data_IF_309624150607
#
_entry.id   IF_309624150607
#
_cell.length_a   1.000
_cell.length_b   1.000
_cell.length_c   1.000
_cell.angle_alpha   90.00
_cell.angle_beta   90.00
_cell.angle_gamma   90.00
#
_symmetry.space_group_name_H-M   'P 1'
#
loop_
_entity.id
_entity.type
_entity.pdbx_description
1 polymer ?
#
# COMPACT_ATOMS: atom_id res chain seq x y z
N UNK A 1 -30.47 13.76 -10.00
CA UNK A 1 -30.09 14.79 -9.58
C UNK A 1 -29.60 16.10 -9.59
N UNK A 2 -30.26 17.06 -9.37
CA UNK A 2 -29.17 18.56 -9.51
C UNK A 2 -29.72 18.82 -7.84
N UNK A 3 -28.86 19.32 -7.43
CA UNK A 3 -29.50 20.05 -5.83
C UNK A 3 -28.74 21.58 -6.12
N UNK A 4 -29.52 22.64 -6.19
CA UNK A 4 -29.01 24.00 -6.73
C UNK A 4 -28.85 24.36 -4.81
N UNK A 5 -28.49 25.66 -4.88
CA UNK A 5 -28.03 26.80 -3.83
C UNK A 5 -29.71 27.20 -3.49
N UNK A 6 -30.25 27.32 -4.02
CA UNK A 6 -32.05 27.94 -3.08
C UNK A 6 -32.54 26.71 -2.44
N UNK A 7 -32.19 25.32 -2.74
CA UNK A 7 -32.73 23.87 -2.12
C UNK A 7 -31.67 24.08 -0.87
N UNK A 8 -30.54 23.54 -1.14
CA UNK A 8 -29.50 23.68 -0.40
C UNK A 8 -29.78 24.74 1.07
N UNK A 9 -30.06 26.04 0.46
CA UNK A 9 -30.53 27.34 1.96
C UNK A 9 -31.60 27.02 2.13
N UNK A 10 -32.82 26.39 1.60
CA UNK A 10 -34.07 26.06 2.52
C UNK A 10 -34.05 25.08 3.36
N UNK A 11 -33.27 23.97 3.41
CA UNK A 11 -33.09 22.73 4.22
C UNK A 11 -33.13 23.10 5.47
N UNK A 12 -33.83 22.28 6.05
CA UNK A 12 -33.35 22.37 7.49
C UNK A 12 -32.31 22.87 8.40
N UNK A 13 -31.71 23.27 8.99
CA UNK A 13 -30.43 23.31 9.61
C UNK A 13 -29.68 22.09 9.79
N UNK A 14 -29.73 21.24 10.66
CA UNK A 14 -29.20 19.97 10.58
C UNK A 14 -28.83 19.06 9.85
N UNK A 15 -30.33 18.68 8.87
CA UNK A 15 -30.09 18.13 7.45
C UNK A 15 -28.93 19.07 6.56
N UNK A 16 -28.83 20.40 6.45
CA UNK A 16 -27.77 21.18 5.46
C UNK A 16 -26.51 21.05 6.41
N UNK A 17 -26.73 20.89 7.35
CA UNK A 17 -25.15 20.86 8.24
C UNK A 17 -24.36 19.22 7.85
N UNK A 18 -25.15 18.72 7.94
CA UNK A 18 -24.89 17.14 7.73
C UNK A 18 -24.78 17.04 6.56
N UNK A 19 -25.22 17.22 5.41
CA UNK A 19 -25.06 17.42 3.78
C UNK A 19 -23.67 18.31 3.50
N UNK A 20 -23.75 19.28 3.74
CA UNK A 20 -22.15 20.09 3.70
C UNK A 20 -21.37 19.79 3.99
N UNK A 21 -20.73 18.71 5.43
CA UNK A 21 -19.97 18.42 5.90
C UNK A 21 -19.41 17.26 5.71
N UNK A 22 -20.32 16.72 4.75
CA UNK A 22 -20.21 15.16 3.89
C UNK A 22 -19.51 15.54 2.38
N UNK A 23 -19.66 16.27 2.19
CA UNK A 23 -19.80 16.40 0.50
C UNK A 23 -18.08 16.63 0.42
N UNK A 24 -17.33 17.15 1.57
CA UNK A 24 -15.83 16.94 0.96
C UNK A 24 -15.41 15.59 1.11
N UNK A 25 -16.03 14.39 1.13
CA UNK A 25 -15.81 13.34 1.53
C UNK A 25 -14.76 12.54 2.91
N UNK A 26 -14.20 12.10 2.54
CA UNK A 26 -13.27 11.32 4.10
C UNK A 26 -12.44 12.48 4.06
N UNK A 27 -12.17 12.48 5.25
CA UNK A 27 -11.31 13.26 6.28
C UNK A 27 -10.47 13.01 7.32
N UNK A 28 -8.97 13.05 7.40
CA UNK A 28 -8.37 12.67 8.38
C UNK A 28 -9.27 13.33 9.26
N UNK A 29 -9.48 12.39 10.85
CA UNK A 29 -9.34 13.01 12.08
C UNK A 29 -8.73 12.70 13.45
N UNK A 30 -8.54 14.09 13.92
CA UNK A 30 -7.34 14.36 14.57
C UNK A 30 -7.39 14.54 15.85
N UNK A 31 -6.99 14.84 17.11
CA UNK A 31 -7.12 15.57 18.51
C UNK A 31 -6.23 16.82 18.45
N UNK A 32 -6.43 17.65 18.76
CA UNK A 32 -5.86 18.45 19.20
C UNK A 32 -5.39 19.30 20.47
N UNK A 33 -4.26 18.51 21.07
CA UNK A 33 -3.84 18.99 22.18
C UNK A 33 -3.36 20.44 22.36
N UNK A 34 -3.60 21.25 23.58
CA UNK A 34 -3.12 22.38 23.71
C UNK A 34 -3.12 22.87 25.76
N UNK A 35 -2.51 23.74 26.29
CA UNK A 35 -2.63 24.25 27.04
C UNK A 35 -2.50 25.51 27.88
N UNK A 36 -3.59 25.57 28.55
CA UNK A 36 -3.27 27.40 29.18
C UNK A 36 -2.17 27.85 29.72
N UNK A 37 -2.09 29.29 29.78
CA UNK A 37 -0.78 29.13 30.90
C UNK A 37 -1.39 29.31 32.26
N UNK A 38 -2.39 28.85 32.45
CA UNK A 38 -2.52 28.75 34.13
C UNK A 38 -2.51 26.92 33.95
N UNK A 39 -1.96 26.20 33.06
CA UNK A 39 -1.85 24.98 33.43
C UNK A 39 -2.86 24.01 33.14
N UNK A 40 -3.78 24.47 32.54
CA UNK A 40 -4.92 23.58 32.22
C UNK A 40 -5.09 22.96 30.83
N UNK A 41 -4.92 21.72 30.60
CA UNK A 41 -4.89 21.28 29.24
C UNK A 41 -6.52 20.98 28.86
N UNK A 42 -6.52 20.74 27.27
CA UNK A 42 -7.41 20.94 26.51
C UNK A 42 -7.36 19.93 25.39
N UNK A 43 -8.37 19.59 25.11
CA UNK A 43 -8.34 18.89 23.59
C UNK A 43 -9.61 18.64 23.24
N UNK A 44 -9.46 18.81 21.74
CA UNK A 44 -10.80 18.98 21.06
C UNK A 44 -9.87 18.14 19.67
N UNK A 45 -11.91 17.54 19.23
CA UNK A 45 -11.54 16.86 17.64
C UNK A 45 -11.43 18.07 16.45
N UNK A 46 -10.99 17.68 15.59
CA UNK A 46 -11.03 18.52 14.16
C UNK A 46 -11.07 17.25 13.40
N UNK A 47 -11.45 17.64 12.34
CA UNK A 47 -11.68 16.78 10.67
C UNK A 47 -11.24 17.81 10.05
N UNK A 48 -10.43 19.00 9.93
CA UNK A 48 -10.35 19.74 9.11
C UNK A 48 -8.64 20.35 9.27
N UNK A 49 -8.18 19.28 9.51
CA UNK A 49 -6.36 19.09 9.18
C UNK A 49 -6.14 19.39 7.90
N UNK A 50 -5.19 20.13 7.05
CA UNK A 50 -4.94 20.29 6.18
C UNK A 50 -2.68 20.64 5.73
N UNK A 51 -2.39 19.93 5.10
CA UNK A 51 -1.16 19.81 5.16
C UNK A 51 -0.77 21.20 3.81
N UNK A 52 0.03 22.21 4.15
CA UNK A 52 0.55 23.57 3.90
C UNK A 52 1.62 23.44 2.99
N UNK A 53 2.34 22.89 3.25
CA UNK A 53 3.89 23.20 2.78
C UNK A 53 5.25 21.81 3.52
N UNK A 54 6.06 21.54 2.27
CA UNK A 54 6.81 20.18 3.08
C UNK A 54 8.17 21.17 3.19
N UNK A 55 8.39 22.43 3.20
CA UNK A 55 9.81 22.84 3.51
C UNK A 55 9.39 24.51 2.82
N UNK A 56 9.77 25.40 4.21
CA UNK A 56 9.36 24.72 5.67
C UNK A 56 8.16 23.84 5.56
N UNK A 57 8.37 22.98 7.16
CA UNK A 57 7.64 21.60 6.95
C UNK A 57 5.92 22.10 8.16
N UNK A 58 4.61 22.65 7.24
CA UNK A 58 3.57 23.06 7.67
C UNK A 58 2.50 22.24 7.61
N UNK A 59 1.77 22.39 8.74
CA UNK A 59 -0.01 21.86 8.73
C UNK A 59 -0.75 23.25 9.22
N UNK A 60 -1.74 23.44 8.97
CA UNK A 60 -2.86 23.73 9.52
C UNK A 60 -4.22 23.31 9.48
N UNK A 61 -5.28 24.23 10.32
CA UNK A 61 -6.48 23.59 10.57
C UNK A 61 -7.62 24.59 10.46
N UNK A 62 -8.64 24.32 10.02
CA UNK A 62 -10.03 25.29 10.31
C UNK A 62 -10.10 25.28 11.55
N UNK A 63 -10.52 26.31 12.12
CA UNK A 63 -10.61 26.33 13.49
C UNK A 63 -12.53 27.11 12.90
N UNK A 64 -13.57 26.84 13.62
CA UNK A 64 -14.95 27.36 13.58
C UNK A 64 -14.84 28.86 14.16
N UNK A 65 -15.85 29.44 13.28
CA UNK A 65 -16.24 30.94 14.02
C UNK A 65 -16.31 31.03 15.42
N UNK A 66 -15.46 31.91 15.98
CA UNK A 66 -15.58 32.84 16.98
C UNK A 66 -16.89 33.00 18.02
N UNK A 67 -17.87 32.76 17.57
CA UNK A 67 -19.19 33.24 18.07
C UNK A 67 -19.70 32.26 19.43
N UNK A 68 -18.37 31.49 19.79
CA UNK A 68 -18.47 31.03 21.39
C UNK A 68 -17.13 31.14 21.46
N UNK A 69 -16.77 31.36 22.81
CA UNK A 69 -15.34 30.77 23.00
C UNK A 69 -14.85 29.56 22.52
N UNK A 70 -13.53 29.49 22.46
CA UNK A 70 -12.66 28.22 21.87
C UNK A 70 -11.40 28.55 22.65
N UNK A 71 -11.07 27.16 23.39
CA UNK A 71 -10.36 26.91 24.61
C UNK A 71 -8.99 26.60 23.97
N UNK A 72 -9.23 25.75 22.63
CA UNK A 72 -7.88 25.45 21.75
C UNK A 72 -7.70 26.66 21.40
N UNK A 73 -8.30 27.60 20.94
CA UNK A 73 -7.98 28.77 20.13
C UNK A 73 -7.52 29.96 21.00
N UNK A 74 -8.12 30.27 21.86
CA UNK A 74 -7.64 30.76 23.22
C UNK A 74 -5.88 30.64 24.19
N UNK A 75 -5.77 29.22 24.10
CA UNK A 75 -4.51 28.52 24.45
C UNK A 75 -3.36 28.44 23.33
N UNK A 76 -3.40 28.34 22.12
CA UNK A 76 -2.74 28.59 21.03
C UNK A 76 -2.75 30.44 21.05
N UNK A 77 -3.29 31.21 20.93
CA UNK A 77 -3.00 32.37 20.91
C UNK A 77 -2.05 32.70 22.31
N UNK A 78 -2.03 32.26 23.30
CA UNK A 78 -1.51 32.30 24.29
C UNK A 78 -0.47 31.79 24.58
N UNK A 79 0.20 30.38 24.11
CA UNK A 79 1.29 29.85 24.22
C UNK A 79 2.05 29.48 22.63
N UNK A 80 1.41 29.78 21.68
CA UNK A 80 2.04 29.95 20.34
C UNK A 80 2.14 28.58 20.25
N UNK A 81 1.83 27.37 20.82
CA UNK A 81 2.27 25.50 21.01
C UNK A 81 0.62 25.09 20.96
N UNK A 82 0.93 23.88 19.95
CA UNK A 82 -0.34 23.18 19.77
C UNK A 82 0.08 21.51 19.16
N UNK A 83 -0.03 20.44 19.74
CA UNK A 83 -0.35 19.67 19.07
C UNK A 83 -1.54 18.87 18.08
N UNK A 84 -0.93 17.93 17.34
CA UNK A 84 -2.02 16.76 16.47
C UNK A 84 -1.61 15.84 16.75
N UNK A 85 -2.62 14.98 16.77
CA UNK A 85 -2.68 13.39 17.53
C UNK A 85 -3.82 12.57 16.48
N UNK A 86 -3.03 11.81 15.67
CA UNK A 86 -4.07 10.72 15.47
C UNK A 86 -4.42 9.83 15.58
N UNK A 87 -6.56 9.76 15.65
CA UNK A 87 -6.67 8.65 16.52
C UNK A 87 -6.64 7.42 15.77
N UNK A 88 -6.70 6.46 16.67
CA UNK A 88 -6.91 5.05 16.14
C UNK A 88 -8.08 4.34 16.69
N UNK A 89 -8.87 3.45 16.24
CA UNK A 89 -10.05 2.49 16.70
C UNK A 89 -9.88 1.83 18.31
N UNK A 90 -8.69 2.42 19.13
CA UNK A 90 -9.28 1.68 20.03
C UNK A 90 -9.45 2.95 20.99
N UNK A 91 -9.44 4.05 20.86
CA UNK A 91 -9.80 5.11 21.80
C UNK A 91 -10.89 5.71 20.83
N UNK A 92 -10.82 5.35 19.75
CA UNK A 92 -12.53 6.58 18.74
C UNK A 92 -13.59 6.72 20.21
N UNK A 93 -13.73 6.30 20.78
CA UNK A 93 -15.14 6.51 21.48
C UNK A 93 -14.83 7.69 22.38
N UNK A 94 -13.63 7.91 23.02
CA UNK A 94 -13.14 8.52 24.14
C UNK A 94 -13.08 9.80 23.34
N UNK A 95 -12.33 10.10 22.31
CA UNK A 95 -11.41 10.86 21.24
C UNK A 95 -13.29 11.75 20.54
N UNK A 96 -14.29 11.11 20.37
CA UNK A 96 -15.50 11.15 19.99
C UNK A 96 -16.18 12.34 20.94
N UNK A 97 -15.61 12.13 22.01
CA UNK A 97 -16.68 13.19 23.43
C UNK A 97 -16.01 13.81 23.72
N UNK A 98 -14.14 14.26 23.23
CA UNK A 98 -14.50 15.53 23.66
C UNK A 98 -14.72 16.39 22.65
N UNK A 99 -15.29 15.92 21.92
CA UNK A 99 -16.47 17.21 21.00
C UNK A 99 -17.40 17.88 22.13
N UNK A 100 -17.57 17.50 23.17
CA UNK A 100 -18.72 17.70 23.84
C UNK A 100 -18.69 19.14 24.50
N UNK A 101 -19.00 19.80 24.90
CA UNK A 101 -19.09 21.37 25.72
C UNK A 101 -18.89 21.60 26.71
N UNK A 102 -16.76 20.62 27.61
CA UNK A 102 -16.79 21.26 28.66
C UNK A 102 -16.94 22.67 29.14
N UNK A 103 -16.35 22.89 30.53
CA UNK A 103 -16.23 24.01 31.03
C UNK A 103 -14.63 24.17 30.76
N UNK A 104 -14.08 25.29 30.44
CA UNK A 104 -12.91 25.83 30.45
C UNK A 104 -11.77 25.80 31.53
N UNK A 105 -12.52 24.82 32.87
CA UNK A 105 -11.84 24.63 33.80
C UNK A 105 -11.91 23.18 34.07
N UNK A 106 -12.37 22.32 33.12
CA UNK A 106 -12.34 20.62 32.71
C UNK A 106 -11.20 20.32 31.46
N UNK A 107 -10.54 19.49 32.31
CA UNK A 107 -9.35 18.54 31.08
C UNK A 107 -10.70 18.24 30.65
N UNK A 108 -10.63 17.69 29.04
CA UNK A 108 -11.01 16.86 28.49
C UNK A 108 -10.08 15.61 28.30
N UNK A 109 -9.16 15.44 28.40
CA UNK A 109 -7.98 14.62 28.22
C UNK A 109 -9.17 13.50 30.16
N UNK A 110 -9.04 14.02 30.88
CA UNK A 110 -9.61 13.87 32.39
C UNK A 110 -10.83 13.21 32.55
N UNK A 111 -11.20 13.78 31.49
CA UNK A 111 -13.05 13.51 31.68
C UNK A 111 -13.62 12.89 30.44
N UNK A 112 -12.53 12.68 29.36
CA UNK A 112 -12.87 11.47 28.40
C UNK A 112 -11.96 9.73 28.73
N UNK A 113 -11.51 10.17 29.73
CA UNK A 113 -10.15 9.18 30.26
C UNK A 113 -9.13 8.69 28.67
N UNK A 114 -8.45 9.59 28.67
CA UNK A 114 -7.15 9.99 28.01
C UNK A 114 -6.18 10.25 28.72
N UNK A 115 -4.83 9.86 28.52
CA UNK A 115 -3.46 10.06 28.84
C UNK A 115 -2.75 11.29 28.30
N UNK A 116 -2.82 12.38 29.26
CA UNK A 116 -1.84 13.35 28.80
C UNK A 116 -0.30 13.20 28.96
N UNK A 117 0.51 13.62 27.55
CA UNK A 117 1.94 13.37 27.92
C UNK A 117 2.40 13.92 27.58
N UNK A 118 4.03 14.60 27.44
CA UNK A 118 4.74 16.01 27.39
C UNK A 118 6.24 15.22 26.74
N UNK A 119 6.39 15.10 25.26
CA UNK A 119 7.63 15.26 24.77
C UNK A 119 8.82 16.18 25.03
N UNK A 120 9.64 15.80 24.95
CA UNK A 120 10.80 16.71 24.06
C UNK A 120 10.89 18.08 24.81
N UNK A 121 10.36 18.45 26.32
CA UNK A 121 9.92 19.96 27.08
C UNK A 121 9.22 20.67 25.72
N UNK A 122 8.00 20.24 24.97
CA UNK A 122 7.17 20.43 24.26
C UNK A 122 5.82 21.26 25.47
N UNK A 123 5.69 22.76 25.27
CA UNK A 123 4.32 22.88 26.24
C UNK A 123 3.27 22.79 26.44
N UNK A 124 2.87 22.08 24.91
CA UNK A 124 1.36 21.76 24.79
C UNK A 124 1.52 20.24 24.48
N UNK A 125 0.35 19.61 25.43
CA UNK A 125 0.03 18.36 25.83
C UNK A 125 -0.34 17.32 24.49
N UNK A 126 0.94 16.43 24.61
CA UNK A 126 0.00 14.95 23.78
C UNK A 126 -0.48 14.05 24.13
N UNK A 127 -1.87 13.51 23.39
CA UNK A 127 -2.54 11.95 23.85
C UNK A 127 -1.62 10.93 23.76
N UNK A 128 -1.65 10.46 24.85
CA UNK A 128 -1.00 9.26 24.96
C UNK A 128 -0.78 8.01 24.24
N UNK A 129 -2.46 7.80 24.26
CA UNK A 129 -2.68 6.57 22.94
C UNK A 129 -2.53 6.86 21.93
N UNK A 130 -1.67 8.03 21.20
CA UNK A 130 -1.80 8.17 19.99
C UNK A 130 -0.71 7.66 19.33
N UNK A 131 -0.91 6.61 18.26
CA UNK A 131 0.32 6.06 17.30
C UNK A 131 1.62 7.03 16.73
N UNK A 132 0.63 8.56 16.16
CA UNK A 132 1.04 9.34 15.71
C UNK A 132 0.77 10.82 16.32
N UNK A 133 2.26 11.55 17.05
CA UNK A 133 1.91 12.87 17.55
C UNK A 133 2.75 13.83 16.75
N UNK A 134 2.33 14.95 16.87
CA UNK A 134 3.44 16.31 15.86
C UNK A 134 3.23 17.36 16.82
N UNK A 135 3.50 18.07 16.80
CA UNK A 135 4.43 19.23 17.51
C UNK A 135 4.41 20.77 16.43
N UNK A 136 3.26 21.13 16.82
CA UNK A 136 3.34 22.60 16.25
C UNK A 136 3.41 23.81 16.60
N UNK A 137 4.42 25.13 16.27
CA UNK A 137 4.29 26.33 16.65
C UNK A 137 3.51 26.92 15.67
N UNK A 138 2.50 28.01 16.45
CA UNK A 138 1.61 28.90 15.39
C UNK A 138 2.88 29.61 15.20
N UNK A 139 2.25 30.28 13.09
CA UNK A 139 3.19 30.82 12.59
C UNK A 139 2.05 31.67 12.25
N UNK A 140 0.81 31.94 11.65
CA UNK A 140 -0.25 31.95 11.00
C UNK A 140 -1.33 31.79 11.58
N UNK A 141 -2.47 32.99 11.96
CA UNK A 141 -3.62 33.30 12.17
C UNK A 141 -4.60 33.53 11.11
N UNK A 142 -5.19 33.00 9.82
CA UNK A 142 -5.79 33.74 8.84
C UNK A 142 -7.10 33.90 9.33
N UNK A 143 -7.59 34.84 9.07
CA UNK A 143 -9.70 34.80 9.03
C UNK A 143 -9.82 34.31 7.53
N UNK A 144 -10.94 33.61 7.43
CA UNK A 144 -12.00 33.33 6.20
C UNK A 144 -13.16 34.62 6.46
N UNK A 145 -13.08 35.93 5.94
CA UNK A 145 -13.96 36.68 6.11
C UNK A 145 -15.19 36.35 5.91
N UNK A 146 -15.49 36.24 5.29
CA UNK A 146 -17.49 35.47 4.90
C UNK A 146 -17.60 34.80 5.66
N UNK A 147 -16.90 33.59 6.21
CA UNK A 147 -17.34 32.38 7.03
C UNK A 147 -16.84 32.92 8.26
N UNK A 148 -16.28 33.69 8.43
CA UNK A 148 -15.43 34.44 10.05
C UNK A 148 -15.18 32.77 10.78
N UNK A 149 -14.54 31.58 10.14
CA UNK A 149 -13.34 30.51 10.46
C UNK A 149 -12.16 31.14 10.59
N UNK A 150 -11.35 30.99 11.45
CA UNK A 150 -10.03 30.81 10.85
C UNK A 150 -8.72 29.65 10.56
N UNK A 151 -8.23 29.92 9.47
CA UNK A 151 -6.82 29.11 9.26
C UNK A 151 -5.91 29.47 10.35
N UNK A 152 -5.66 28.27 11.02
CA UNK A 152 -4.48 28.35 11.94
C UNK A 152 -3.46 27.50 11.42
N UNK A 153 -2.19 28.23 11.36
CA UNK A 153 -1.13 27.41 10.51
C UNK A 153 0.28 27.10 11.44
N UNK A 154 0.82 26.20 11.59
CA UNK A 154 1.98 25.57 12.40
C UNK A 154 2.99 25.36 11.78
N UNK A 155 3.95 25.62 12.27
CA UNK A 155 5.40 24.97 11.51
C UNK A 155 5.86 23.85 12.89
N UNK A 156 5.63 22.54 12.13
CA UNK A 156 6.11 21.32 12.53
C UNK A 156 7.51 21.36 12.90
N UNK A 157 7.59 21.49 14.47
CA UNK A 157 8.75 21.61 15.46
C UNK A 157 9.80 19.82 15.58
N UNK A 158 8.39 18.55 15.80
CA UNK A 158 8.96 17.43 15.46
C UNK A 158 7.88 16.90 15.25
N UNK A 159 8.13 15.49 15.04
CA UNK A 159 7.04 14.28 14.97
C UNK A 159 7.37 13.07 15.91
N UNK A 160 7.19 12.43 16.86
CA UNK A 160 6.82 11.29 17.25
C UNK A 160 5.87 10.21 16.65
N UNK A 161 6.58 9.30 16.12
CA UNK A 161 5.95 8.04 15.37
C UNK A 161 7.21 6.73 15.29
N UNK A 162 6.38 5.60 15.61
CA UNK A 162 7.18 4.20 15.19
C UNK A 162 7.72 4.32 13.59
N UNK A 163 9.13 4.14 13.41
CA UNK A 163 9.40 3.59 12.33
C UNK A 163 9.03 3.03 11.28
N UNK A 164 8.06 1.63 11.75
CA UNK A 164 7.52 0.80 11.18
C UNK A 164 6.44 1.21 10.40
N UNK A 165 5.74 2.79 10.70
CA UNK A 165 4.46 3.28 10.00
C UNK A 165 5.28 4.28 8.76
N UNK A 166 5.97 4.64 8.74
CA UNK A 166 6.71 5.04 7.44
C UNK A 166 7.39 4.15 6.47
N UNK A 167 7.01 4.12 5.29
CA UNK A 167 7.53 3.57 4.02
C UNK A 167 9.03 4.07 3.53
N UNK A 168 9.54 3.32 2.75
CA UNK A 168 10.69 3.39 2.38
C UNK A 168 10.96 4.75 1.58
N UNK A 169 9.77 5.20 0.69
CA UNK A 169 9.72 6.71 -0.07
C UNK A 169 9.01 7.58 0.66
N UNK A 170 9.15 7.72 2.08
CA UNK A 170 8.95 8.57 3.14
C UNK A 170 6.93 8.74 3.38
N UNK A 171 6.13 7.63 2.67
CA UNK A 171 4.75 7.66 3.11
C UNK A 171 4.66 7.78 4.18
N UNK A 172 3.29 7.80 4.99
CA UNK A 172 3.15 7.36 6.05
C UNK A 172 1.99 5.98 6.09
N UNK A 173 2.37 4.97 6.44
CA UNK A 173 1.32 4.02 6.05
C UNK A 173 0.02 3.76 7.59
N UNK A 174 -1.07 4.52 6.91
CA UNK A 174 -2.41 4.87 7.66
C UNK A 174 -3.26 3.69 8.05
N UNK A 175 -2.46 2.59 7.47
CA UNK A 175 -3.52 1.26 8.25
C UNK A 175 -2.45 0.33 8.93
N UNK A 176 -1.21 0.57 8.98
CA UNK A 176 -0.06 0.12 9.68
C UNK A 176 -0.47 1.36 11.47
N UNK A 177 -0.72 2.41 11.16
CA UNK A 177 -0.54 3.34 12.24
C UNK A 177 -2.48 3.01 12.97
N UNK A 178 -2.99 2.40 12.42
CA UNK A 178 -4.55 2.46 12.28
C UNK A 178 -5.10 3.16 12.43
N UNK A 179 -4.99 4.19 12.06
CA UNK A 179 -5.57 5.73 11.69
C UNK A 179 -6.70 5.77 10.80
N UNK A 180 -7.90 6.67 11.45
CA UNK A 180 -9.09 6.15 11.23
C UNK A 180 -9.42 7.66 9.82
N UNK A 181 -10.47 7.67 9.57
CA UNK A 181 -11.26 9.35 9.09
C UNK A 181 -12.33 9.38 9.30
N UNK A 182 -12.84 10.34 8.96
CA UNK A 182 -14.67 10.68 9.33
C UNK A 182 -15.46 11.21 8.05
N UNK A 183 -16.38 10.81 7.60
CA UNK A 183 -17.44 12.00 6.66
C UNK A 183 -18.37 12.36 7.54
N UNK A 184 -18.59 13.69 7.39
CA UNK A 184 -19.58 14.81 8.01
C UNK A 184 -18.60 14.99 9.06
N UNK A 185 -19.33 14.99 10.38
CA UNK A 185 -18.81 14.97 12.36
C UNK A 185 -18.92 14.06 12.54
N UNK A 186 -19.58 12.57 12.86
CA UNK A 186 -19.21 11.34 13.22
C UNK A 186 -19.49 10.26 12.77
N UNK A 187 -19.70 10.27 11.19
CA UNK A 187 -19.62 8.68 10.60
C UNK A 187 -17.87 8.34 10.42
N UNK A 188 -17.69 7.43 11.57
CA UNK A 188 -15.94 6.92 11.09
C UNK A 188 -15.89 5.86 10.45
N UNK A 189 -14.84 5.80 9.54
CA UNK A 189 -14.18 4.90 8.85
C UNK A 189 -13.35 4.62 9.17
N UNK A 190 -12.55 3.23 8.56
CA UNK A 190 -11.04 2.67 8.64
C UNK A 190 -10.19 3.07 7.51
N UNK A 191 -9.24 2.99 7.02
CA UNK A 191 -8.58 3.31 5.96
C UNK A 191 -7.70 2.34 5.65
N UNK A 192 -8.52 2.07 4.54
CA UNK A 192 -7.45 0.77 3.52
C UNK A 192 -6.68 1.17 2.34
N UNK A 193 -5.89 1.05 2.61
CA UNK A 193 -4.33 1.37 0.80
C UNK A 193 -5.57 0.54 -0.31
N UNK A 194 -5.37 0.98 -1.73
CA UNK A 194 -6.47 0.59 -2.50
C UNK A 194 -5.42 0.08 -3.49
N UNK A 195 -4.54 1.08 -3.58
CA UNK A 195 -3.36 1.19 -5.20
C UNK A 195 -2.16 2.24 -5.00
N UNK A 196 -1.62 1.72 -5.18
CA UNK A 196 -0.18 3.00 -5.13
C UNK A 196 -0.08 3.20 -6.51
N UNK A 197 0.08 4.51 -7.09
CA UNK A 197 0.62 4.82 -8.31
C UNK A 197 1.88 5.51 -8.30
N UNK A 198 2.73 5.43 -9.94
CA UNK A 198 3.75 6.37 -9.73
C UNK A 198 3.28 7.70 -9.90
N UNK A 199 4.73 9.06 -9.64
CA UNK A 199 4.24 9.99 -9.84
C UNK A 199 4.06 10.09 -11.47
N UNK A 200 2.54 10.70 -11.71
CA UNK A 200 1.78 11.05 -13.10
C UNK A 200 2.83 11.51 -13.93
N UNK A 201 3.50 11.74 -15.03
CA UNK A 201 4.57 12.20 -16.05
C UNK A 201 3.55 12.04 -17.10
N UNK A 202 4.10 13.28 -17.87
CA UNK A 202 3.67 13.60 -19.17
C UNK A 202 3.66 12.72 -20.60
N UNK A 203 5.02 12.13 -20.49
CA UNK A 203 5.59 10.92 -21.01
C UNK A 203 4.80 9.51 -21.03
N UNK A 204 4.67 9.37 -19.39
CA UNK A 204 4.34 8.38 -18.84
C UNK A 204 2.76 8.01 -19.04
N UNK A 205 1.69 8.81 -19.43
CA UNK A 205 0.08 8.72 -19.89
C UNK A 205 -0.17 7.83 -20.45
N UNK A 206 -0.65 6.75 -19.60
CA UNK A 206 -1.51 5.09 -20.53
C UNK A 206 -2.38 6.11 -21.03
N UNK A 207 -2.21 5.03 -22.45
CA UNK A 207 -3.14 5.37 -23.61
C UNK A 207 -4.78 5.04 -22.78
N UNK A 208 -5.33 5.75 -22.32
CA UNK A 208 -6.81 6.23 -21.78
C UNK A 208 -7.93 5.64 -23.15
N UNK A 209 -7.29 5.56 -24.19
CA UNK A 209 -8.39 5.47 -25.70
C UNK A 209 -9.44 3.79 -25.32
N UNK A 210 -10.63 4.63 -25.11
CA UNK A 210 -11.78 2.86 -24.72
C UNK A 210 -11.14 2.13 -25.62
N UNK A 211 -10.82 0.91 -25.40
CA UNK A 211 -10.51 0.02 -26.26
C UNK A 211 -12.13 0.03 -27.44
N UNK A 212 -11.89 0.35 -28.90
CA UNK A 212 -13.02 -0.06 -29.42
C UNK A 212 -13.60 -1.44 -28.92
N UNK A 213 -14.75 -1.46 -28.47
CA UNK A 213 -15.11 -2.71 -28.76
C UNK A 213 -15.58 -3.57 -30.33
N UNK A 214 -14.96 -4.71 -30.09
CA UNK A 214 -15.31 -5.22 -31.37
C UNK A 214 -16.41 -4.79 -32.30
N UNK A 215 -16.23 -4.22 -33.60
CA UNK A 215 -17.76 -3.40 -34.37
C UNK A 215 -19.47 -3.70 -34.22
N UNK A 216 -19.53 -5.04 -33.35
CA UNK A 216 -20.87 -5.97 -33.65
C UNK A 216 -21.15 -5.94 -32.16
N UNK A 217 -20.75 -4.92 -31.14
CA UNK A 217 -20.94 -5.69 -30.03
C UNK A 217 -21.03 -3.79 -29.46
N UNK A 218 -22.94 -3.47 -29.18
CA UNK A 218 -23.93 -2.82 -28.62
C UNK A 218 -23.92 -2.50 -27.20
N UNK A 219 -24.25 -1.68 -26.42
CA UNK A 219 -24.19 -2.16 -25.10
C UNK A 219 -25.94 -1.49 -24.79
N UNK A 220 -27.09 -2.63 -24.99
CA UNK A 220 -28.19 -1.98 -24.43
C UNK A 220 -28.26 -1.32 -22.95
N UNK A 221 -29.10 -0.14 -23.09
CA UNK A 221 -29.50 0.27 -21.81
C UNK A 221 -30.76 0.21 -21.38
N UNK A 222 -31.91 -0.78 -22.10
CA UNK A 222 -33.05 -0.71 -21.65
C UNK A 222 -32.89 -2.38 -21.04
N UNK A 223 -31.64 -2.83 -21.56
CA UNK A 223 -31.90 -4.78 -20.94
C UNK A 223 -30.70 -4.73 -20.01
N UNK A 224 -29.77 -3.73 -19.90
CA UNK A 224 -28.77 -3.91 -19.44
C UNK A 224 -27.52 -4.99 -19.94
N UNK A 225 -27.65 -5.31 -20.96
CA UNK A 225 -26.51 -6.23 -21.61
C UNK A 225 -25.92 -5.96 -22.67
N UNK A 226 -24.98 -6.35 -23.22
CA UNK A 226 -24.38 -6.50 -24.10
C UNK A 226 -25.16 -7.47 -25.43
N UNK A 227 -25.80 -6.90 -26.65
CA UNK A 227 -26.32 -7.60 -27.46
C UNK A 227 -25.50 -7.21 -28.70
N UNK A 228 -25.36 -8.24 -29.92
CA UNK A 228 -24.86 -8.24 -31.17
C UNK A 228 -25.79 -8.20 -32.10
N UNK A 229 -27.21 -7.01 -31.98
CA UNK A 229 -28.69 -7.21 -32.69
C UNK A 229 -28.60 -5.79 -33.26
N UNK A 230 -27.93 -5.28 -32.93
CA UNK A 230 -28.35 -3.41 -33.13
C UNK A 230 -27.01 -3.04 -34.42
N UNK A 231 -27.43 -3.82 -34.72
CA UNK A 231 -26.87 -3.68 -36.97
C UNK A 231 -27.80 -3.53 -37.93
N UNK A 232 -27.59 -1.81 -38.19
CA UNK A 232 -28.44 -1.36 -38.90
C UNK A 232 -28.58 -2.23 -40.71
N UNK A 233 -28.21 -3.26 -40.38
CA UNK A 233 -28.73 -4.14 -41.80
C UNK A 233 -29.82 -5.02 -41.45
N UNK A 234 -30.99 -5.31 -42.40
CA UNK A 234 -32.10 -6.30 -42.00
C UNK A 234 -31.54 -7.55 -42.15
N UNK A 235 -31.05 -7.80 -40.40
CA UNK A 235 -30.72 -9.76 -40.52
C UNK A 235 -31.48 -10.19 -40.39
N UNK A 236 -31.75 -11.24 -40.84
CA UNK A 236 -33.03 -12.29 -40.86
C UNK A 236 -33.16 -12.81 -39.27
N UNK A 237 -34.14 -12.77 -38.66
CA UNK A 237 -35.04 -13.28 -37.15
C UNK A 237 -34.06 -15.04 -37.19
N UNK A 238 -33.01 -14.58 -36.08
CA UNK A 238 -32.66 -16.16 -35.94
C UNK A 238 -30.87 -16.34 -35.52
N UNK A 239 -30.50 -15.22 -35.09
CA UNK A 239 -29.78 -15.09 -33.90
C UNK A 239 -29.75 -15.42 -32.60
N UNK A 240 -29.80 -16.31 -31.69
CA UNK A 240 -30.43 -16.30 -30.86
C UNK A 240 -29.41 -15.94 -29.66
N UNK A 241 -29.89 -15.09 -28.48
CA UNK A 241 -29.42 -14.42 -27.66
C UNK A 241 -28.60 -15.21 -26.87
N UNK A 242 -27.48 -14.98 -26.61
CA UNK A 242 -26.52 -15.46 -26.03
C UNK A 242 -26.65 -14.86 -24.38
N UNK A 243 -27.78 -15.17 -23.88
CA UNK A 243 -27.85 -15.18 -22.89
C UNK A 243 -26.80 -16.06 -22.05
N UNK A 244 -26.14 -15.80 -21.39
CA UNK A 244 -24.56 -16.22 -20.32
C UNK A 244 -25.40 -17.07 -19.41
N UNK A 245 -26.25 -18.27 -19.01
CA UNK A 245 -27.16 -18.02 -18.33
C UNK A 245 -26.20 -19.18 -17.04
N UNK A 246 -24.90 -18.58 -16.74
CA UNK A 246 -23.82 -18.94 -16.06
C UNK A 246 -22.27 -18.44 -15.77
N UNK A 247 -22.46 -16.81 -16.01
CA UNK A 247 -21.28 -16.30 -16.16
C UNK A 247 -20.39 -16.86 -14.45
N UNK A 248 -20.97 -16.96 -13.31
CA UNK A 248 -19.75 -17.57 -12.72
C UNK A 248 -19.26 -19.15 -12.83
N UNK A 249 -19.75 -19.70 -13.38
CA UNK A 249 -19.14 -20.78 -13.75
C UNK A 249 -18.39 -20.52 -15.27
N UNK A 250 -18.39 -19.69 -16.03
CA UNK A 250 -17.39 -19.73 -17.18
C UNK A 250 -16.42 -18.64 -16.71
N UNK A 251 -16.59 -18.26 -15.78
CA UNK A 251 -15.41 -17.31 -14.40
C UNK A 251 -14.65 -18.86 -13.73
N UNK A 252 -15.02 -19.23 -13.63
CA UNK A 252 -14.89 -20.63 -12.72
C UNK A 252 -13.60 -21.85 -13.70
N UNK A 253 -14.48 -21.69 -14.72
CA UNK A 253 -14.08 -22.55 -15.70
C UNK A 253 -12.37 -22.03 -16.37
N UNK A 254 -12.61 -20.74 -16.59
CA UNK A 254 -11.39 -19.91 -17.09
C UNK A 254 -10.64 -19.42 -16.06
N UNK A 255 -10.57 -19.80 -14.66
CA UNK A 255 -9.77 -19.86 -13.96
C UNK A 255 -9.07 -20.61 -13.68
N UNK A 256 -9.61 -21.92 -13.41
CA UNK A 256 -9.30 -23.30 -13.44
C UNK A 256 -8.18 -23.73 -14.49
N UNK A 257 -8.42 -23.34 -15.84
CA UNK A 257 -8.04 -23.11 -17.02
C UNK A 257 -6.74 -22.78 -17.15
N UNK A 258 -6.26 -21.27 -16.60
CA UNK A 258 -5.71 -20.67 -16.73
C UNK A 258 -4.60 -21.05 -15.25
N UNK A 259 -5.01 -21.40 -14.45
CA UNK A 259 -4.04 -22.22 -13.29
C UNK A 259 -3.48 -23.19 -13.64
N UNK A 260 -4.29 -24.04 -14.41
CA UNK A 260 -3.19 -25.03 -14.94
C UNK A 260 -2.37 -24.76 -16.04
N UNK A 261 -2.61 -23.98 -16.76
CA UNK A 261 -1.54 -23.43 -17.75
C UNK A 261 -0.36 -22.88 -16.94
N UNK A 262 -0.87 -22.00 -16.05
CA UNK A 262 0.13 -21.61 -15.23
C UNK A 262 1.18 -22.42 -14.51
N UNK A 263 0.25 -23.68 -13.70
CA UNK A 263 1.20 -24.43 -12.76
C UNK A 263 1.83 -25.28 -14.07
N UNK A 264 1.83 -26.00 -15.25
CA UNK A 264 2.49 -26.90 -16.21
C UNK A 264 3.62 -25.55 -16.74
N UNK A 265 3.50 -24.53 -16.79
CA UNK A 265 4.81 -23.76 -17.10
C UNK A 265 6.10 -23.29 -15.83
N UNK A 266 5.29 -23.43 -14.69
CA UNK A 266 6.13 -23.50 -13.02
C UNK A 266 7.07 -24.50 -13.35
N UNK A 267 6.11 -25.92 -13.93
CA UNK A 267 6.46 -27.03 -13.37
C UNK A 267 7.97 -27.34 -14.75
N UNK A 268 7.79 -26.68 -15.49
CA UNK A 268 8.74 -26.66 -16.71
C UNK A 268 9.97 -25.98 -16.16
N UNK A 269 9.88 -24.62 -15.60
CA UNK A 269 10.88 -24.09 -15.29
C UNK A 269 11.72 -24.69 -14.33
N UNK A 270 11.01 -25.15 -13.31
CA UNK A 270 11.66 -26.01 -12.03
C UNK A 270 12.60 -27.35 -12.59
N UNK A 271 11.96 -28.37 -13.85
CA UNK A 271 12.92 -29.05 -14.65
C UNK A 271 13.81 -28.48 -15.24
N UNK A 272 13.91 -27.39 -16.00
CA UNK A 272 14.72 -26.39 -16.45
C UNK A 272 15.75 -26.26 -15.41
N UNK A 273 15.09 -25.55 -14.27
CA UNK A 273 16.23 -24.97 -13.09
C UNK A 273 16.99 -26.27 -12.73
N UNK A 274 15.89 -27.92 -12.37
CA UNK A 274 17.41 -29.04 -11.72
C UNK A 274 18.62 -29.53 -12.79
N UNK A 275 17.64 -29.30 -14.27
CA UNK A 275 19.41 -29.72 -14.90
C UNK A 275 20.13 -28.33 -14.83
N UNK A 276 20.04 -26.78 -15.08
CA UNK A 276 21.16 -26.42 -14.84
C UNK A 276 22.05 -26.48 -13.52
N UNK A 277 21.49 -27.22 -12.21
CA UNK A 277 21.92 -27.19 -10.88
C UNK A 277 22.41 -28.44 -11.51
N UNK A 278 22.15 -29.62 -11.66
CA UNK A 278 22.86 -30.79 -11.63
C UNK A 278 24.44 -30.76 -12.80
N UNK A 279 23.91 -29.90 -13.92
CA UNK A 279 25.15 -29.52 -14.74
C UNK A 279 26.39 -28.83 -14.25
N UNK A 280 25.80 -27.78 -12.90
CA UNK A 280 26.62 -27.39 -12.20
C UNK A 280 27.14 -27.88 -10.86
N UNK A 281 26.47 -28.77 -10.90
CA UNK A 281 27.44 -29.77 -9.57
C UNK A 281 28.45 -30.60 -9.99
N UNK A 282 27.90 -31.00 -11.36
CA UNK A 282 28.27 -32.24 -12.21
C UNK A 282 29.92 -31.48 -12.87
N UNK A 283 30.07 -30.10 -13.75
CA UNK A 283 30.99 -29.04 -13.57
C UNK A 283 32.17 -29.13 -12.49
N UNK A 284 31.22 -28.89 -11.59
CA UNK A 284 32.43 -28.14 -9.97
C UNK A 284 32.86 -29.67 -9.42
N UNK A 285 32.28 -30.85 -9.70
CA UNK A 285 32.75 -31.93 -8.88
C UNK A 285 34.00 -32.52 -10.03
N UNK A 286 33.89 -32.04 -11.47
CA UNK A 286 34.86 -32.92 -12.04
C UNK A 286 36.13 -31.92 -12.38
N UNK A 287 35.94 -30.23 -11.98
CA UNK A 287 36.79 -29.09 -11.80
C UNK A 287 37.94 -29.53 -10.46
N UNK A 288 36.86 -29.98 -9.55
CA UNK A 288 37.89 -30.48 -8.31
C UNK A 288 38.23 -31.41 -7.93
N UNK A 289 38.13 -32.49 -9.37
CA UNK A 289 38.47 -33.66 -9.21
C UNK A 289 40.30 -33.56 -9.23
N UNK A 290 41.14 -34.68 -9.06
CA UNK A 290 42.67 -34.79 -9.20
C UNK A 290 42.71 -35.26 -10.73
N UNK A 291 43.56 -34.68 -11.67
CA UNK A 291 44.57 -34.96 -12.84
C UNK A 291 44.92 -33.83 -13.04
N UNK A 292 46.27 -34.68 -13.46
CA UNK A 292 47.61 -34.09 -13.96
C UNK A 292 47.77 -33.76 -15.32
N UNK A 293 46.54 -33.55 -16.53
CA UNK A 293 46.89 -33.37 -17.72
C UNK A 293 45.90 -31.79 -18.05
N UNK A 294 45.94 -31.50 -19.12
CA UNK A 294 44.88 -30.48 -19.45
C UNK A 294 44.18 -31.35 -20.39
N UNK A 295 42.91 -31.28 -20.15
CA UNK A 295 41.47 -32.15 -21.06
C UNK A 295 41.57 -31.37 -22.68
N UNK A 296 41.86 -32.72 -23.13
CA UNK A 296 41.04 -32.39 -25.09
C UNK A 296 39.53 -32.11 -25.16
N UNK A 297 39.20 -31.08 -25.91
CA UNK A 297 38.20 -30.56 -26.17
C UNK A 297 37.51 -31.78 -27.24
N UNK A 298 36.51 -33.03 -26.96
CA UNK A 298 35.88 -33.51 -27.61
C UNK A 298 36.52 -35.26 -27.20
N UNK A 299 37.55 -35.38 -26.57
CA UNK A 299 37.82 -36.53 -25.79
C UNK A 299 37.29 -36.99 -24.89
N UNK A 300 36.99 -38.22 -24.57
CA UNK A 300 35.81 -38.71 -23.37
C UNK A 300 36.74 -38.85 -22.05
N UNK A 301 36.49 -38.57 -21.07
CA UNK A 301 37.13 -38.83 -19.79
C UNK A 301 36.52 -39.85 -18.70
N UNK A 302 36.99 -40.34 -17.78
CA UNK A 302 36.13 -41.28 -16.57
C UNK A 302 36.72 -40.85 -15.48
N UNK A 303 35.27 -40.68 -14.54
CA UNK A 303 35.55 -40.21 -13.53
C UNK A 303 35.56 -41.28 -12.25
N UNK A 304 36.96 -41.55 -11.57
CA UNK A 304 36.48 -43.14 -10.46
C UNK A 304 37.09 -41.99 -9.00
N UNK A 305 36.33 -43.23 -8.12
CA UNK A 305 36.75 -42.44 -6.95
C UNK A 305 37.59 -43.47 -6.32
N UNK A 306 38.76 -42.73 -5.42
CA UNK A 306 40.30 -43.32 -4.73
C UNK A 306 39.56 -43.88 -3.20
N UNK A 307 40.04 -45.47 -3.45
CA UNK A 307 39.17 -46.33 -2.53
C UNK A 307 39.99 -45.41 -0.97
N UNK A 308 40.77 -44.95 -0.55
CA UNK A 308 41.79 -44.72 0.37
C UNK A 308 41.41 -43.19 0.86
N UNK A 309 40.26 -41.99 0.24
CA UNK A 309 40.37 -40.83 0.63
C UNK A 309 38.99 -40.20 -0.21
N UNK A 310 38.33 -39.38 0.24
CA UNK A 310 37.18 -38.70 -0.78
C UNK A 310 37.75 -38.31 -1.49
N UNK A 311 38.62 -38.15 -2.50
CA UNK A 311 39.15 -37.57 -3.49
C UNK A 311 38.60 -38.40 -4.93
N UNK A 312 38.12 -37.90 -5.43
CA UNK A 312 38.03 -38.45 -6.47
C UNK A 312 38.89 -37.64 -7.93
N UNK A 313 39.33 -38.84 -8.92
CA UNK A 313 40.32 -38.41 -10.39
C UNK A 313 40.01 -38.78 -11.49
N UNK A 314 39.66 -37.89 -12.62
CA UNK A 314 39.74 -38.47 -14.11
C UNK A 314 40.98 -38.77 -14.60
N UNK A 315 40.87 -40.08 -15.75
CA UNK A 315 41.48 -41.26 -16.08
C UNK A 315 40.84 -40.89 -17.38
N UNK A 316 41.75 -41.28 -18.73
CA UNK A 316 41.38 -41.86 -19.54
C UNK A 316 41.24 -43.27 -20.12
N UNK A 317 41.45 -44.30 -18.99
CA UNK A 317 41.32 -45.83 -18.89
C UNK A 317 39.73 -45.97 -18.75
N UNK A 318 39.50 -46.76 -19.73
CA UNK A 318 38.08 -47.02 -20.03
C UNK A 318 37.79 -48.23 -18.85
N UNK A 319 35.90 -47.84 -18.09
CA UNK A 319 35.99 -48.54 -17.00
C UNK A 319 35.74 -50.11 -17.19
N UNK A 320 35.51 -50.89 -18.52
CA UNK A 320 35.60 -52.29 -19.14
C UNK A 320 36.88 -52.78 -18.60
N UNK A 321 38.17 -51.88 -18.35
CA UNK A 321 39.35 -52.45 -18.36
C UNK A 321 40.05 -52.16 -16.83
N UNK A 322 39.29 -51.09 -15.98
CA UNK A 322 39.61 -51.02 -14.83
C UNK A 322 38.52 -51.57 -13.43
N UNK A 323 39.18 -52.01 -12.61
CA UNK A 323 38.41 -52.33 -11.31
C UNK A 323 38.27 -51.19 -10.27
N UNK A 324 38.41 -50.32 -11.02
CA UNK A 324 38.00 -49.40 -9.30
C UNK A 324 36.16 -48.53 -9.69
N UNK A 325 36.02 -48.46 -8.42
CA UNK A 325 34.43 -47.40 -9.32
C UNK A 325 34.39 -46.02 -9.40
N UNK A 326 33.57 -46.56 -10.76
CA UNK A 326 33.81 -45.75 -12.14
C UNK A 326 31.94 -44.52 -11.59
N UNK A 327 32.08 -43.44 -11.41
CA UNK A 327 31.39 -42.48 -11.33
C UNK A 327 30.39 -42.06 -12.40
N UNK A 328 31.52 -42.20 -13.51
CA UNK A 328 30.68 -41.57 -14.61
C UNK A 328 31.38 -41.21 -16.02
N UNK A 329 31.16 -40.73 -17.29
CA UNK A 329 31.91 -40.61 -17.87
C UNK A 329 31.58 -38.99 -18.64
N UNK A 330 32.81 -38.81 -18.63
CA UNK A 330 32.23 -36.88 -19.56
C UNK A 330 32.95 -36.50 -20.24
N UNK A 331 32.63 -35.49 -21.24
CA UNK A 331 33.44 -35.16 -22.28
C UNK A 331 33.30 -33.10 -22.08
N UNK A 332 34.56 -32.89 -22.25
CA UNK A 332 34.62 -31.58 -22.44
C UNK A 332 34.46 -30.53 -23.82
N UNK A 333 33.69 -29.61 -23.46
CA UNK A 333 33.14 -28.95 -25.06
C UNK A 333 33.82 -27.89 -25.20
N UNK A 334 34.22 -26.66 -26.30
CA UNK A 334 34.49 -26.18 -26.67
C UNK A 334 34.59 -24.57 -25.59
N UNK A 335 33.26 -24.55 -24.98
CA UNK A 335 32.92 -23.79 -24.17
C UNK A 335 33.57 -23.97 -22.53
N UNK A 336 34.72 -24.92 -22.53
CA UNK A 336 34.87 -25.66 -21.24
C UNK A 336 33.84 -26.19 -20.27
N UNK A 337 32.85 -26.65 -20.35
CA UNK A 337 31.66 -27.41 -19.78
C UNK A 337 31.83 -28.98 -20.25
N UNK A 338 32.03 -29.38 -19.00
CA UNK A 338 31.71 -30.75 -18.81
C UNK A 338 30.91 -31.48 -19.05
N UNK A 339 30.11 -32.20 -20.20
CA UNK A 339 28.84 -33.08 -20.35
C UNK A 339 29.07 -34.17 -19.87
N UNK A 340 28.09 -35.11 -19.28
CA UNK A 340 28.19 -36.57 -18.90
C UNK A 340 27.76 -37.28 -20.16
N UNK A 341 28.20 -38.26 -20.24
CA UNK A 341 28.25 -39.39 -21.54
C UNK A 341 27.04 -40.08 -21.23
N UNK A 342 26.25 -40.80 -21.72
CA UNK A 342 25.67 -41.96 -21.54
C UNK A 342 26.20 -43.41 -21.52
N UNK A 343 25.92 -44.12 -20.63
CA UNK A 343 26.62 -45.41 -20.86
C UNK A 343 26.90 -46.36 -22.12
N UNK A 344 25.69 -45.73 -23.00
CA UNK A 344 25.80 -46.68 -24.64
C UNK A 344 26.52 -46.31 -25.29
N UNK A 345 27.31 -44.87 -25.18
CA UNK A 345 27.61 -44.18 -26.15
C UNK A 345 29.37 -44.16 -25.76
N UNK A 346 29.64 -44.76 -24.63
CA UNK A 346 31.04 -45.71 -23.64
C UNK A 346 31.42 -47.01 -24.43
#
# INVERSE_FOLDING_TARGET
MIVNKEEITSWEKIYRLKFMNSLSGYKGVHLIGTCSNEGIENLGIFSSVVHISSNPARIGFIMRPLTVSRDTYKNILQTGCFTINHIHKSFLKNAHYTSANFKSTQSEFKECGLSEEYLNNFSAPFVGESNVKIALKMIEDVEIKESKCRLIVGEVQFVHINKDYIEQDGQLDFEKADSICVTGLNQYSIVKKYKNYPYARTQEIPNFKKTKLPDNIVFDEESQSFNANILPYGSNIGAPSIKLNNLSLWKSRGISSYKSVLKSKVDKIKDEYSVLVDEYNTNDLLYNAKYDFEPIIGEVYHLYEKEDKDENFLSLIHPKTWRKKHLGSFKINSEKVWIKISDKDV
#
